data_IF_717185120823
#
_entry.id   IF_717185120823
#
_cell.length_a   1.000
_cell.length_b   1.000
_cell.length_c   1.000
_cell.angle_alpha   90.00
_cell.angle_beta   90.00
_cell.angle_gamma   90.00
#
_symmetry.space_group_name_H-M   'P 1'
#
loop_
_entity.id
_entity.type
_entity.pdbx_description
1 polymer ?
#
# COMPACT_ATOMS: atom_id res chain seq x y z
N UNK A 1 -16.72 16.03 -10.93
CA UNK A 1 -16.39 17.33 -9.80
C UNK A 1 -16.24 18.59 -10.72
N UNK A 2 -16.55 19.73 -10.06
CA UNK A 2 -16.61 20.63 -10.64
C UNK A 2 -14.97 22.08 -9.86
N UNK A 3 -14.55 22.25 -10.35
CA UNK A 3 -13.48 23.52 -9.94
C UNK A 3 -14.33 24.75 -9.97
N UNK A 4 -14.37 25.73 -8.75
CA UNK A 4 -14.67 26.97 -8.69
C UNK A 4 -13.28 28.17 -8.26
N UNK A 5 -13.07 28.36 -9.74
CA UNK A 5 -11.46 29.22 -9.63
C UNK A 5 -11.57 30.32 -8.71
N UNK A 6 -13.10 31.37 -8.71
CA UNK A 6 -12.83 32.41 -7.90
C UNK A 6 -12.56 31.85 -5.99
N UNK A 7 -13.19 30.92 -5.63
CA UNK A 7 -12.76 30.52 -4.00
C UNK A 7 -11.93 29.23 -4.06
N UNK A 8 -11.53 28.67 -4.67
CA UNK A 8 -10.38 27.76 -4.91
C UNK A 8 -11.53 26.27 -4.55
N UNK A 9 -12.33 26.80 -4.75
CA UNK A 9 -13.41 25.15 -4.18
C UNK A 9 -13.18 24.38 -5.27
N UNK A 10 -13.12 22.84 -4.76
CA UNK A 10 -13.28 21.56 -5.42
C UNK A 10 -14.34 21.06 -5.21
N UNK A 11 -15.89 20.46 -5.84
CA UNK A 11 -17.09 19.99 -5.54
C UNK A 11 -16.53 18.58 -5.97
N UNK A 12 -16.53 17.84 -5.66
CA UNK A 12 -17.24 16.46 -6.28
C UNK A 12 -18.61 15.96 -5.62
N UNK A 13 -19.21 15.87 -6.30
CA UNK A 13 -20.82 14.76 -6.80
C UNK A 13 -20.31 13.46 -6.51
N UNK A 14 -20.88 12.69 -5.06
CA UNK A 14 -20.38 11.27 -5.25
C UNK A 14 -21.59 10.45 -6.77
N UNK A 15 -21.61 9.49 -7.38
CA UNK A 15 -21.96 8.85 -7.98
C UNK A 15 -23.47 8.14 -7.10
N UNK A 16 -25.04 8.49 -7.77
CA UNK A 16 -25.85 8.31 -7.26
C UNK A 16 -25.77 7.06 -6.35
N UNK A 17 -26.06 6.80 -5.09
CA UNK A 17 -25.89 5.18 -3.95
C UNK A 17 -26.62 3.97 -4.84
N UNK A 18 -26.15 3.31 -5.70
CA UNK A 18 -26.66 2.45 -6.13
C UNK A 18 -26.07 1.14 -6.03
N UNK A 19 -26.48 0.60 -4.80
CA UNK A 19 -25.61 -0.50 -4.46
C UNK A 19 -24.74 -0.47 -3.05
N UNK A 20 -24.28 -1.19 -2.54
CA UNK A 20 -23.87 -1.30 -1.01
C UNK A 20 -22.66 -0.90 -0.69
N UNK A 21 -21.53 -0.05 -1.33
CA UNK A 21 -20.40 0.03 -1.63
C UNK A 21 -20.11 1.54 -1.10
N UNK A 22 -20.51 1.89 0.05
CA UNK A 22 -20.27 2.83 0.43
C UNK A 22 -19.19 4.14 0.21
N UNK A 23 -18.99 5.30 -0.09
CA UNK A 23 -17.44 5.75 -0.28
C UNK A 23 -17.10 6.32 0.97
N UNK A 24 -16.32 5.60 1.37
CA UNK A 24 -15.60 5.85 2.04
C UNK A 24 -14.46 6.94 2.41
N UNK A 25 -13.89 7.42 1.42
CA UNK A 25 -12.80 8.46 1.31
C UNK A 25 -13.08 8.92 -0.56
N UNK A 26 -12.87 10.57 -0.34
CA UNK A 26 -12.79 11.25 -1.40
C UNK A 26 -11.31 11.81 -1.83
N UNK A 27 -10.33 11.37 -2.68
CA UNK A 27 -9.09 11.58 -2.88
C UNK A 27 -9.09 12.60 -3.55
N UNK A 28 -8.58 13.87 -3.98
CA UNK A 28 -8.06 14.96 -4.79
C UNK A 28 -6.86 14.83 -5.56
N UNK A 29 -6.33 14.59 -6.37
CA UNK A 29 -5.24 15.00 -7.16
C UNK A 29 -5.10 16.10 -7.65
N UNK A 30 -4.37 16.93 -7.61
CA UNK A 30 -4.06 17.99 -8.48
C UNK A 30 -2.88 18.22 -8.79
N UNK A 31 -2.25 18.44 -10.35
CA UNK A 31 -0.80 18.71 -10.65
C UNK A 31 -1.15 19.95 -11.07
N UNK A 32 0.84 20.47 -10.81
CA UNK A 32 0.64 22.03 -11.08
C UNK A 32 1.12 22.04 -12.61
N UNK A 33 1.44 23.43 -13.02
CA UNK A 33 2.33 23.62 -14.57
C UNK A 33 3.91 22.70 -14.27
N UNK A 34 4.24 22.92 -13.08
CA UNK A 34 6.25 22.42 -12.92
C UNK A 34 5.57 20.82 -12.93
N UNK A 35 5.09 20.01 -13.01
CA UNK A 35 4.99 18.91 -12.71
C UNK A 35 4.54 18.44 -11.11
N UNK A 36 4.32 19.32 -9.99
CA UNK A 36 4.22 18.75 -8.79
C UNK A 36 2.62 18.65 -8.52
N UNK A 37 2.81 17.05 -8.19
CA UNK A 37 1.68 16.78 -7.73
C UNK A 37 0.97 16.86 -6.38
N UNK A 38 0.03 17.43 -5.82
CA UNK A 38 -0.80 17.68 -4.60
C UNK A 38 -1.98 16.05 -4.28
N UNK A 39 -2.50 16.37 -3.14
CA UNK A 39 -3.11 15.32 -2.79
C UNK A 39 -3.42 15.78 -1.60
N UNK A 40 -5.28 15.87 -1.91
CA UNK A 40 -6.05 15.74 -0.60
C UNK A 40 -6.90 15.12 -0.38
N UNK A 41 -7.17 14.65 0.95
CA UNK A 41 -8.34 13.25 1.42
C UNK A 41 -9.18 13.68 2.26
N UNK A 42 -10.50 13.20 2.28
CA UNK A 42 -11.82 13.74 2.89
C UNK A 42 -12.08 12.11 3.43
N UNK A 43 -12.14 11.97 4.63
CA UNK A 43 -12.47 10.93 5.08
C UNK A 43 -14.50 10.48 5.46
N UNK A 44 -14.90 9.96 4.90
CA UNK A 44 -16.20 9.86 4.77
C UNK A 44 -16.82 9.26 5.88
N UNK A 45 -17.93 9.55 6.68
CA UNK A 45 -18.01 8.51 8.07
C UNK A 45 -18.65 6.96 7.52
N UNK A 46 -17.88 6.06 7.91
CA UNK A 46 -17.94 4.31 8.00
C UNK A 46 -19.97 4.51 8.02
N UNK A 47 -20.36 3.65 6.52
CA UNK A 47 -21.65 3.51 6.75
C UNK A 47 -21.53 2.70 7.34
N UNK A 48 -22.38 2.27 8.68
CA UNK A 48 -22.73 0.91 9.81
C UNK A 48 -23.50 -0.08 9.48
N UNK A 49 -22.51 -0.21 8.23
CA UNK A 49 -22.50 -1.87 7.79
C UNK A 49 -21.98 -3.26 8.76
N UNK A 50 -22.34 -4.23 8.52
CA UNK A 50 -21.89 -5.55 9.58
C UNK A 50 -20.37 -5.95 8.96
N UNK A 51 -19.39 -6.12 10.02
CA UNK A 51 -18.38 -6.06 9.76
C UNK A 51 -17.96 -7.16 8.90
N UNK A 52 -16.97 -7.37 8.14
CA UNK A 52 -16.72 -8.58 7.01
C UNK A 52 -16.34 -9.84 7.97
N UNK A 53 -14.94 -8.88 8.95
CA UNK A 53 -14.53 -10.62 9.44
C UNK A 53 -14.73 -10.02 11.06
N UNK A 54 -14.46 -11.44 11.47
CA UNK A 54 -14.37 -11.69 12.83
C UNK A 54 -14.10 -11.14 13.57
N UNK A 55 -12.79 -10.73 13.23
CA UNK A 55 -11.53 -10.14 14.49
C UNK A 55 -11.64 -8.84 14.24
N UNK A 56 -12.38 -8.40 13.48
CA UNK A 56 -11.90 -6.94 13.51
C UNK A 56 -12.76 -5.57 14.28
N UNK A 57 -13.88 -6.29 14.80
CA UNK A 57 -15.01 -5.61 15.70
C UNK A 57 -14.67 -4.41 15.88
N UNK A 58 -13.47 -4.77 17.11
CA UNK A 58 -12.54 -3.78 17.94
C UNK A 58 -11.24 -3.15 17.33
N UNK A 59 -11.07 -3.42 16.65
CA UNK A 59 -10.11 -2.98 15.87
C UNK A 59 -9.73 -1.72 15.03
N UNK A 60 -8.99 -0.84 15.51
CA UNK A 60 -9.02 0.75 15.07
C UNK A 60 -9.02 1.10 13.83
N UNK A 61 -8.41 -0.21 13.14
CA UNK A 61 -8.22 -0.26 11.08
C UNK A 61 -9.36 -1.24 10.91
N UNK A 62 -10.54 -1.64 11.38
CA UNK A 62 -11.61 -2.21 10.73
C UNK A 62 -11.89 -1.86 9.33
N UNK A 63 -12.31 -0.67 9.38
CA UNK A 63 -12.75 -0.03 7.97
C UNK A 63 -11.55 -0.16 6.94
N UNK A 64 -10.36 -0.04 7.19
CA UNK A 64 -9.42 -0.81 5.82
C UNK A 64 -9.57 -2.02 5.36
N UNK A 65 -9.65 -2.93 6.35
CA UNK A 65 -9.48 -4.19 6.22
C UNK A 65 -10.73 -4.54 5.48
N UNK A 66 -11.98 -4.02 5.70
CA UNK A 66 -13.06 -4.28 5.28
C UNK A 66 -12.96 -3.53 3.49
N UNK A 67 -12.57 -2.69 3.81
CA UNK A 67 -12.60 -1.68 1.65
C UNK A 67 -11.31 -2.37 1.25
N UNK A 68 -10.19 -3.37 1.71
CA UNK A 68 -9.43 -4.12 1.10
C UNK A 68 -10.09 -5.68 0.46
N UNK A 69 -11.09 -5.62 1.52
CA UNK A 69 -12.08 -6.89 0.48
C UNK A 69 -12.83 -6.54 -0.12
N UNK A 70 -13.41 -5.57 -0.11
CA UNK A 70 -14.61 -5.00 -1.22
C UNK A 70 -13.86 -4.35 -1.70
N UNK A 71 -12.25 -4.19 -2.48
CA UNK A 71 -11.80 -4.22 -3.47
C UNK A 71 -10.96 -5.38 -4.02
N UNK A 72 -11.38 -6.12 -3.67
CA UNK A 72 -10.66 -8.01 -3.93
C UNK A 72 -8.97 -7.47 -4.20
N UNK A 73 -8.56 -6.72 -3.00
CA UNK A 73 -7.39 -7.18 -2.52
C UNK A 73 -6.85 -7.42 -1.91
N UNK A 74 -7.63 -8.26 -0.63
CA UNK A 74 -7.25 -8.92 0.21
C UNK A 74 -8.24 -9.96 1.15
N UNK A 75 -8.54 -11.31 0.90
CA UNK A 75 -10.16 -12.10 1.27
C UNK A 75 -9.82 -12.30 2.24
N UNK A 76 -8.62 -11.69 3.31
CA UNK A 76 -8.96 -12.81 4.65
C UNK A 76 -7.86 -14.20 4.56
N UNK A 77 -8.98 -14.98 5.73
CA UNK A 77 -8.76 -16.45 5.63
C UNK A 77 -9.73 -17.10 5.72
N UNK A 78 -9.74 -17.95 5.58
CA UNK A 78 -11.04 -19.29 5.31
C UNK A 78 -11.67 -19.45 6.60
N UNK A 79 -11.34 -18.96 7.40
CA UNK A 79 -11.98 -19.00 9.21
C UNK A 79 -12.77 -17.60 9.36
N UNK A 80 -12.58 -17.01 8.29
CA UNK A 80 -13.16 -15.65 8.34
C UNK A 80 -12.47 -14.38 9.23
N UNK A 81 -11.45 -14.41 9.16
CA UNK A 81 -10.49 -13.40 10.22
C UNK A 81 -9.90 -12.95 9.38
N UNK A 82 -9.05 -11.32 9.10
CA UNK A 82 -8.15 -10.68 8.74
C UNK A 82 -6.88 -11.02 9.28
N UNK A 83 -6.67 -11.18 10.37
CA UNK A 83 -5.63 -11.35 11.41
C UNK A 83 -4.77 -10.02 11.54
N UNK A 84 -5.19 -8.91 11.44
CA UNK A 84 -4.64 -7.31 11.10
C UNK A 84 -3.21 -7.17 11.69
N UNK A 85 -3.10 -8.00 12.99
CA UNK A 85 -1.74 -7.87 14.08
C UNK A 85 -0.78 -8.82 13.13
N UNK A 86 -1.28 -9.77 12.56
CA UNK A 86 0.30 -10.44 12.26
C UNK A 86 0.88 -10.10 11.39
N UNK A 87 2.50 -10.34 11.12
CA UNK A 87 3.37 -9.77 10.67
C UNK A 87 3.09 -9.90 8.80
N UNK A 88 3.14 -8.82 8.62
CA UNK A 88 3.44 -8.79 6.84
C UNK A 88 4.33 -9.99 6.08
N UNK A 89 4.17 -10.82 5.83
CA UNK A 89 5.23 -11.78 4.37
C UNK A 89 5.45 -11.18 3.33
N UNK A 90 6.43 -11.02 2.95
CA UNK A 90 7.39 -10.25 1.52
C UNK A 90 6.23 -10.91 0.88
N UNK A 91 5.43 -12.27 0.52
CA UNK A 91 4.36 -12.77 -0.42
C UNK A 91 2.99 -12.15 -0.30
N UNK A 92 2.61 -12.17 0.93
CA UNK A 92 1.78 -11.47 1.29
C UNK A 92 1.52 -10.36 0.55
N UNK A 93 2.48 -9.42 1.11
CA UNK A 93 2.37 -8.15 0.71
C UNK A 93 2.73 -7.64 -0.68
N UNK A 94 3.32 -8.84 -1.43
CA UNK A 94 3.66 -8.56 -3.13
C UNK A 94 1.84 -9.03 -3.63
N UNK A 95 1.39 -9.72 -2.92
CA UNK A 95 -0.33 -10.54 -3.38
C UNK A 95 -0.87 -9.24 -3.25
N UNK A 96 -0.75 -8.46 -2.14
CA UNK A 96 -2.07 -7.30 -2.14
C UNK A 96 -1.66 -6.20 -2.46
N UNK A 97 -0.19 -5.81 -3.02
CA UNK A 97 -0.11 -4.56 -3.85
C UNK A 97 -0.02 -5.15 -5.09
N UNK A 98 0.18 -6.18 -5.37
CA UNK A 98 -0.62 -6.54 -7.03
C UNK A 98 -2.07 -6.46 -7.28
N UNK A 99 -2.83 -6.83 -6.37
CA UNK A 99 -4.10 -6.70 -6.56
C UNK A 99 -4.65 -5.01 -6.74
N UNK A 100 -4.05 -4.23 -5.35
CA UNK A 100 -4.14 -2.94 -5.22
C UNK A 100 -4.13 -2.29 -6.52
N UNK A 101 -2.93 -3.22 -7.29
CA UNK A 101 -1.85 -1.95 -8.98
C UNK A 101 -3.42 -2.55 -9.80
N UNK A 102 -3.86 -3.55 -9.54
CA UNK A 102 -4.66 -3.92 -10.91
C UNK A 102 -4.04 -4.75 -12.13
N UNK A 103 -3.09 -5.12 -12.15
CA UNK A 103 -2.07 -4.97 -12.84
C UNK A 103 -2.32 -6.70 -13.48
N UNK A 104 -2.34 -6.35 -15.06
CA UNK A 104 -2.85 -7.29 -15.49
C UNK A 104 -2.18 -8.79 -15.92
N UNK A 105 -2.10 -9.78 -15.56
CA UNK A 105 -1.32 -11.51 -15.42
C UNK A 105 -0.81 -11.45 -16.95
N UNK A 106 -1.73 -10.87 -18.05
CA UNK A 106 -0.95 -12.00 -19.21
C UNK A 106 0.05 -10.53 -19.83
N UNK A 107 -0.29 -9.61 -18.89
CA UNK A 107 1.02 -8.93 -19.69
C UNK A 107 2.12 -9.29 -19.22
N UNK A 108 2.66 -10.09 -18.17
CA UNK A 108 4.08 -10.34 -17.48
C UNK A 108 4.10 -12.14 -17.31
N UNK A 109 3.48 -12.64 -18.16
CA UNK A 109 3.36 -14.30 -18.34
C UNK A 109 4.32 -14.78 -18.65
N UNK A 110 5.15 -13.95 -19.43
CA UNK A 110 6.17 -14.75 -20.24
C UNK A 110 7.49 -14.02 -19.08
N UNK A 111 7.07 -13.05 -17.67
CA UNK A 111 8.57 -12.22 -17.27
C UNK A 111 9.58 -13.83 -16.23
N UNK A 112 10.80 -13.74 -17.15
CA UNK A 112 11.28 -14.35 -16.20
C UNK A 112 11.66 -14.47 -14.35
N UNK A 113 11.58 -15.21 -13.67
CA UNK A 113 12.01 -14.58 -12.42
C UNK A 113 13.48 -15.32 -12.42
N UNK A 114 14.57 -14.58 -11.63
CA UNK A 114 15.62 -14.65 -11.37
C UNK A 114 16.65 -15.05 -10.21
N UNK A 115 15.53 -15.61 -8.82
CA UNK A 115 15.09 -16.10 -7.79
C UNK A 115 15.51 -17.31 -7.68
N UNK A 116 16.11 -17.89 -6.72
CA UNK A 116 16.52 -19.18 -6.56
C UNK A 116 16.05 -20.01 -5.65
N UNK A 117 14.92 -19.02 -5.15
CA UNK A 117 13.43 -19.91 -4.13
C UNK A 117 12.40 -19.88 -4.95
N UNK A 118 11.80 -20.18 -6.05
CA UNK A 118 10.78 -20.16 -6.93
C UNK A 118 10.42 -20.89 -6.30
N UNK A 119 11.01 -21.65 -5.65
CA UNK A 119 9.78 -23.47 -5.55
C UNK A 119 9.00 -23.36 -3.74
N UNK A 120 9.69 -22.24 -3.53
CA UNK A 120 8.84 -21.93 -2.07
C UNK A 120 7.69 -20.86 -2.37
N UNK A 121 7.24 -20.82 -3.93
CA UNK A 121 6.19 -19.78 -4.02
C UNK A 121 5.13 -20.76 -4.49
N UNK A 122 3.82 -20.67 -3.92
CA UNK A 122 2.50 -21.27 -4.57
C UNK A 122 2.54 -20.39 -6.14
N UNK A 123 2.15 -21.79 -6.39
CA UNK A 123 2.15 -21.35 -8.14
C UNK A 123 0.87 -20.35 -8.53
N UNK A 124 -0.24 -20.00 -7.62
CA UNK A 124 -1.00 -19.08 -7.77
C UNK A 124 -0.55 -17.45 -7.22
N UNK A 125 0.62 -17.53 -7.27
CA UNK A 125 1.27 -16.43 -6.58
C UNK A 125 2.23 -15.93 -7.37
N UNK A 126 2.75 -16.67 -8.57
CA UNK A 126 3.81 -16.47 -9.28
C UNK A 126 3.46 -14.78 -10.40
N UNK A 127 2.39 -14.98 -10.99
CA UNK A 127 1.99 -13.36 -11.41
C UNK A 127 1.78 -12.54 -10.85
N UNK A 128 1.51 -12.52 -9.15
CA UNK A 128 1.92 -10.96 -8.81
C UNK A 128 3.59 -10.71 -8.32
N UNK A 129 4.12 -11.92 -8.18
CA UNK A 129 5.65 -11.93 -8.66
C UNK A 129 5.96 -11.19 -9.45
N UNK A 130 6.18 -11.90 -10.82
CA UNK A 130 6.70 -11.44 -12.17
C UNK A 130 5.94 -10.06 -12.56
N UNK A 131 5.08 -9.80 -12.67
CA UNK A 131 4.60 -8.47 -12.33
C UNK A 131 5.11 -7.58 -12.10
N UNK A 132 5.40 -7.92 -10.48
CA UNK A 132 6.14 -6.50 -9.71
C UNK A 132 7.57 -6.47 -9.59
N UNK A 133 8.18 -7.34 -10.29
CA UNK A 133 9.56 -7.70 -10.26
C UNK A 133 9.75 -7.15 -12.15
N UNK A 134 8.61 -7.22 -13.16
CA UNK A 134 8.88 -6.69 -13.89
C UNK A 134 8.89 -5.07 -14.15
N UNK A 135 8.31 -4.55 -13.43
CA UNK A 135 7.72 -3.21 -13.07
C UNK A 135 8.70 -2.38 -11.84
N UNK A 136 9.83 -3.31 -11.60
CA UNK A 136 10.86 -2.98 -10.47
C UNK A 136 10.68 -3.04 -9.55
N UNK A 137 9.49 -3.25 -8.60
CA UNK A 137 8.80 -2.90 -7.26
C UNK A 137 9.57 -3.98 -6.41
N UNK A 138 9.65 -5.54 -6.72
CA UNK A 138 10.08 -6.65 -6.45
C UNK A 138 11.92 -6.45 -6.63
N UNK A 139 13.18 -6.23 -6.13
CA UNK A 139 14.45 -6.32 -7.03
C UNK A 139 14.93 -7.97 -5.93
N UNK A 140 14.25 -8.31 -5.10
CA UNK A 140 14.90 -9.77 -4.60
C UNK A 140 16.31 -8.86 -3.34
N UNK A 141 16.64 -10.30 -2.53
CA UNK A 141 17.64 -10.35 -1.80
C UNK A 141 19.16 -10.58 -2.36
N UNK A 142 19.84 -10.34 -2.31
CA UNK A 142 21.47 -10.95 -2.86
C UNK A 142 22.28 -12.15 -1.52
N UNK A 143 22.04 -13.08 -1.66
CA UNK A 143 22.89 -14.23 -0.45
C UNK A 143 23.79 -14.51 -0.49
N UNK A 144 24.77 -14.89 0.40
CA UNK A 144 25.97 -14.96 0.66
C UNK A 144 26.89 -15.94 -0.19
N UNK A 145 25.88 -16.66 -1.23
CA UNK A 145 26.44 -17.70 -2.38
C UNK A 145 26.16 -17.02 -3.42
N UNK A 146 25.82 -15.75 -3.43
CA UNK A 146 25.62 -14.52 -4.95
C UNK A 146 25.02 -14.71 -5.43
N UNK A 147 23.66 -15.50 -5.23
CA UNK A 147 21.89 -15.95 -5.83
C UNK A 147 21.29 -14.69 -5.12
N UNK A 148 20.24 -14.49 -5.94
CA UNK A 148 19.07 -13.75 -5.81
C UNK A 148 18.29 -14.26 -5.42
N UNK A 149 17.49 -13.87 -3.82
CA UNK A 149 16.70 -14.40 -3.54
C UNK A 149 14.93 -13.10 -3.26
N UNK A 150 14.19 -14.34 -3.51
CA UNK A 150 12.81 -13.90 -3.16
C UNK A 150 12.47 -13.21 -1.93
N UNK A 151 12.52 -14.60 -0.77
CA UNK A 151 12.31 -14.37 0.53
C UNK A 151 11.01 -14.43 1.42
N UNK A 152 9.87 -15.60 0.86
CA UNK A 152 8.71 -15.53 0.81
C UNK A 152 8.31 -15.26 1.99
N UNK A 153 8.42 -16.08 2.90
CA UNK A 153 8.58 -16.23 4.56
C UNK A 153 8.89 -14.96 5.36
N UNK A 154 9.75 -14.32 4.52
CA UNK A 154 10.64 -13.07 5.07
C UNK A 154 9.64 -11.71 5.41
N UNK A 155 9.25 -11.46 7.08
CA UNK A 155 8.70 -10.53 7.16
C UNK A 155 9.34 -8.91 6.71
N UNK A 156 8.00 -8.18 6.08
CA UNK A 156 8.60 -6.82 5.71
C UNK A 156 9.07 -5.63 6.91
N UNK A 157 10.41 -4.80 7.17
CA UNK A 157 9.86 -4.01 7.67
C UNK A 157 9.48 -2.44 7.11
N UNK A 158 8.95 -1.70 8.09
CA UNK A 158 8.49 -0.60 7.78
C UNK A 158 8.80 0.11 6.55
N UNK A 159 10.11 0.39 6.33
CA UNK A 159 10.94 1.10 5.37
C UNK A 159 11.19 0.32 4.14
N UNK A 160 11.17 -1.35 3.75
CA UNK A 160 10.81 -1.93 2.61
C UNK A 160 9.57 -2.06 2.05
N UNK A 161 8.77 -2.42 3.11
CA UNK A 161 7.11 -1.80 2.47
C UNK A 161 7.38 -0.46 1.70
N UNK A 162 7.64 0.49 2.65
CA UNK A 162 6.91 1.74 1.63
C UNK A 162 8.17 1.99 0.70
N UNK A 163 9.42 1.17 0.70
CA UNK A 163 10.06 1.38 -0.49
C UNK A 163 9.55 0.95 -1.55
N UNK A 164 8.71 -0.53 -1.20
CA UNK A 164 7.75 -0.98 -2.44
C UNK A 164 6.86 -0.62 -2.77
N UNK A 165 5.91 -0.15 -2.24
CA UNK A 165 4.96 1.00 -2.58
C UNK A 165 5.14 2.29 -3.08
N UNK A 166 6.34 2.98 -3.00
CA UNK A 166 6.77 4.01 -3.15
C UNK A 166 7.72 3.67 -4.91
N UNK A 167 7.76 2.67 -5.12
CA UNK A 167 8.38 2.05 -6.20
C UNK A 167 7.09 2.15 -7.32
N UNK A 168 5.88 1.63 -7.00
CA UNK A 168 5.10 1.63 -8.06
C UNK A 168 4.16 3.00 -8.08
N UNK A 169 4.83 4.02 -7.11
CA UNK A 169 4.27 4.99 -7.45
C UNK A 169 4.57 6.19 -8.80
N UNK A 170 3.54 6.90 -8.90
CA UNK A 170 3.72 8.22 -10.38
C UNK A 170 4.93 8.97 -9.76
N UNK A 171 5.46 9.05 -10.47
CA UNK A 171 6.83 10.00 -10.11
C UNK A 171 6.90 11.62 -10.18
N UNK A 172 6.74 12.62 -9.77
CA UNK A 172 6.94 13.88 -9.76
C UNK A 172 5.93 14.33 -8.60
N UNK A 173 6.10 13.76 -7.32
CA UNK A 173 5.45 14.62 -6.12
C UNK A 173 7.25 15.04 -5.41
N UNK A 174 6.25 16.56 -4.83
CA UNK A 174 7.82 16.98 -3.76
C UNK A 174 8.14 16.04 -2.91
N UNK A 175 8.96 16.46 -2.28
CA UNK A 175 9.64 15.61 -0.87
C UNK A 175 9.06 16.05 0.58
N UNK A 176 8.96 15.81 1.24
CA UNK A 176 9.08 16.54 2.88
C UNK A 176 10.31 16.45 3.08
N UNK A 177 10.18 17.03 4.09
CA UNK A 177 10.95 17.19 5.43
C UNK A 177 10.35 16.04 6.54
N UNK A 178 11.41 15.15 6.67
CA UNK A 178 11.10 13.97 7.73
C UNK A 178 11.11 14.89 9.28
N UNK A 179 10.31 15.17 9.68
CA UNK A 179 10.53 15.43 11.23
C UNK A 179 10.47 13.93 12.37
N UNK A 180 10.21 13.12 11.93
CA UNK A 180 10.18 12.13 13.07
C UNK A 180 11.58 12.05 13.62
N UNK A 181 11.37 11.99 15.06
CA UNK A 181 12.71 11.93 15.68
C UNK A 181 13.18 10.64 15.35
N UNK A 182 12.99 9.67 14.97
CA UNK A 182 13.87 8.45 14.33
C UNK A 182 14.51 8.39 13.09
N UNK A 183 14.36 9.79 12.17
CA UNK A 183 14.46 10.08 10.62
C UNK A 183 15.73 9.55 10.51
N UNK A 184 16.85 9.55 11.35
CA UNK A 184 17.92 9.26 10.92
C UNK A 184 18.34 7.49 10.48
N UNK A 185 17.06 6.74 11.26
CA UNK A 185 17.56 5.57 11.03
C UNK A 185 16.76 5.26 9.92
N UNK A 186 16.23 5.94 8.93
CA UNK A 186 15.79 5.38 8.01
C UNK A 186 16.42 4.96 6.86
N UNK A 187 16.32 4.05 5.96
CA UNK A 187 17.66 3.40 5.06
C UNK A 187 17.30 4.53 4.00
N UNK A 188 18.83 4.66 3.44
CA UNK A 188 18.76 5.31 2.47
C UNK A 188 18.03 5.45 1.26
N UNK A 189 18.06 3.85 1.15
CA UNK A 189 16.99 2.96 -0.11
C UNK A 189 15.50 3.43 0.31
N UNK A 190 15.21 3.53 1.17
CA UNK A 190 14.07 4.28 1.16
C UNK A 190 13.50 5.33 1.39
N UNK A 191 14.30 6.31 2.00
CA UNK A 191 13.91 7.77 2.02
C UNK A 191 13.69 8.74 1.37
N UNK A 192 13.73 8.14 -0.22
CA UNK A 192 13.30 9.05 -0.96
C UNK A 192 11.47 8.70 -1.45
N UNK A 193 11.49 7.78 -1.12
CA UNK A 193 9.79 6.89 -1.09
C UNK A 193 9.11 7.56 -0.04
N UNK A 194 9.77 7.39 1.06
CA UNK A 194 8.73 7.42 2.35
C UNK A 194 9.06 9.33 2.42
N UNK A 195 9.99 9.79 2.07
CA UNK A 195 9.43 11.68 1.82
C UNK A 195 8.25 11.61 0.62
N UNK A 196 8.27 11.07 -0.26
CA UNK A 196 7.59 11.27 -1.38
C UNK A 196 5.92 10.74 -0.97
N UNK A 197 5.83 9.92 -0.31
CA UNK A 197 4.39 9.07 0.34
C UNK A 197 4.27 10.18 1.28
N UNK A 198 5.15 10.73 2.52
CA UNK A 198 4.62 11.97 3.14
C UNK A 198 4.27 12.87 2.73
N UNK A 199 5.02 13.47 1.62
CA UNK A 199 4.30 14.69 1.38
C UNK A 199 2.80 14.51 0.62
N UNK A 200 2.66 13.20 0.27
CA UNK A 200 0.81 13.03 -0.55
C UNK A 200 -0.20 12.26 0.58
N UNK A 201 0.41 12.62 2.21
CA UNK A 201 -0.41 11.95 3.19
C UNK A 201 -0.55 10.45 2.94
N UNK A 202 0.48 9.83 2.46
CA UNK A 202 -0.09 8.22 2.17
C UNK A 202 0.40 7.80 3.71
N UNK A 203 1.85 7.94 4.05
CA UNK A 203 2.53 7.87 5.30
C UNK A 203 2.58 9.04 6.26
N UNK A 204 1.93 8.44 7.64
CA UNK A 204 2.49 9.00 8.52
C UNK A 204 3.20 8.76 9.72
N UNK A 205 4.20 9.03 10.49
CA UNK A 205 4.54 8.81 11.48
C UNK A 205 3.78 7.80 12.39
N UNK A 206 4.00 7.40 14.05
CA UNK A 206 3.42 7.01 14.77
C UNK A 206 3.03 8.53 16.15
N UNK A 207 2.04 8.40 17.05
CA UNK A 207 1.46 9.52 17.89
C UNK A 207 2.69 10.11 18.93
N UNK A 208 4.10 9.35 18.91
CA UNK A 208 4.95 9.35 20.08
C UNK A 208 6.19 10.43 19.02
N UNK A 209 5.94 10.47 17.84
CA UNK A 209 6.89 11.03 17.00
C UNK A 209 7.64 10.52 16.21
N UNK A 210 7.56 9.19 16.08
CA UNK A 210 8.61 8.13 15.51
C UNK A 210 8.15 7.65 13.97
N UNK A 211 8.76 7.10 13.37
CA UNK A 211 8.15 5.99 12.11
C UNK A 211 8.52 4.83 11.84
N UNK A 212 9.38 4.62 13.37
CA UNK A 212 9.85 3.00 13.16
C UNK A 212 9.96 2.23 11.63
N UNK A 213 11.41 2.86 11.04
CA UNK A 213 11.56 2.10 9.71
C UNK A 213 11.88 0.28 10.04
N UNK A 214 12.22 0.06 11.31
CA UNK A 214 13.08 -0.96 11.17
C UNK A 214 12.11 -2.04 11.70
N UNK A 215 10.60 -1.59 12.21
CA UNK A 215 9.76 -2.28 12.92
C UNK A 215 9.19 -3.36 11.58
N UNK A 216 9.07 -4.35 12.11
CA UNK A 216 7.89 -5.11 11.07
C UNK A 216 6.51 -4.73 10.95
N UNK A 217 5.82 -4.62 9.91
CA UNK A 217 4.75 -3.74 9.25
C UNK A 217 3.85 -4.94 9.52
N UNK A 218 2.60 -4.55 10.08
CA UNK A 218 1.07 -5.86 10.03
C UNK A 218 0.25 -5.48 9.34
N UNK A 219 -0.34 -6.78 9.14
CA UNK A 219 -1.39 -6.90 7.83
C UNK A 219 -2.09 -5.52 7.89
N UNK A 220 -2.86 -5.15 9.02
CA UNK A 220 -3.77 -3.92 9.27
C UNK A 220 -2.91 -2.65 9.24
N UNK A 221 -1.66 -2.69 9.50
CA UNK A 221 -1.00 -1.13 8.92
C UNK A 221 -0.89 -1.22 7.57
N UNK A 222 -0.47 -2.18 6.48
CA UNK A 222 -0.56 -2.04 5.05
C UNK A 222 -1.94 -2.07 4.78
N UNK A 223 -3.25 -2.43 5.17
CA UNK A 223 -4.73 -2.03 4.95
C UNK A 223 -4.78 -0.57 5.21
N UNK A 224 -4.29 -0.06 6.15
CA UNK A 224 -4.00 1.42 5.93
C UNK A 224 -3.56 1.97 4.95
N UNK A 225 -2.32 2.07 4.45
CA UNK A 225 -1.54 2.06 3.76
C UNK A 225 -1.93 2.27 2.49
N UNK A 226 -2.28 1.11 2.40
CA UNK A 226 -3.17 0.86 0.69
C UNK A 226 -4.33 1.75 0.34
N UNK A 227 -5.41 1.67 1.79
CA UNK A 227 -6.32 2.14 1.43
C UNK A 227 -6.15 4.00 0.97
N UNK A 228 -5.23 4.79 1.67
CA UNK A 228 -4.60 5.87 1.73
C UNK A 228 -4.18 6.09 0.37
N UNK A 229 -3.82 5.00 0.20
CA UNK A 229 -3.06 5.49 -1.83
C UNK A 229 -3.83 5.11 -3.03
N UNK A 230 -4.95 4.67 -2.55
CA UNK A 230 -6.18 4.21 -3.24
C UNK A 230 -7.00 5.18 -3.65
#
# INVERSE_FOLDING_TARGET
GEYEPATGRFTVTPPAAGGDQGISRVTIRAKDYSGNIGRASVDLPASGGERRFTDTAEYWGADYCDFLYNRGISGGYDDGTFRPDDLLTRLDFSVMLYNALRLDPAKYAEVALPFADLEKLPERTLPAVRALYAEGVVTGTQGKDGKLYFNPAGNLTRAQASAMIGRSQEKGYALAELTFTDAAQIPGYASFYIRTMVSQGILSGYDDGTFRPQANITRGQMAKILYTML
#
